data_IF_591864593271
#
_entry.id   IF_591864593271
#
_cell.length_a   1.000
_cell.length_b   1.000
_cell.length_c   1.000
_cell.angle_alpha   90.00
_cell.angle_beta   90.00
_cell.angle_gamma   90.00
#
_symmetry.space_group_name_H-M   'P 1'
#
loop_
_entity.id
_entity.type
_entity.pdbx_description
1 polymer ?
#
# COMPACT_ATOMS: atom_id res chain seq x y z
N UNK A 1 1.09 -26.52 10.38
CA UNK A 1 1.87 -25.70 10.47
C UNK A 1 1.36 -25.12 11.58
N UNK A 2 1.07 -25.28 12.73
CA UNK A 2 0.28 -24.63 13.78
C UNK A 2 0.70 -22.81 13.93
N UNK A 3 -0.37 -22.29 13.56
CA UNK A 3 -0.46 -20.53 13.29
C UNK A 3 0.11 -20.32 15.01
N UNK A 4 1.01 -19.64 15.06
CA UNK A 4 1.37 -19.57 16.74
C UNK A 4 0.45 -18.28 16.65
N UNK A 5 -0.82 -17.81 18.13
CA UNK A 5 -1.44 -17.12 17.98
C UNK A 5 -0.62 -15.48 18.71
N UNK A 6 -0.74 -14.59 17.58
CA UNK A 6 -0.22 -13.04 18.60
C UNK A 6 -0.72 -12.74 19.97
N UNK A 7 -0.16 -12.93 20.39
CA UNK A 7 -0.29 -12.36 22.02
C UNK A 7 -0.90 -10.72 21.99
N UNK A 8 -0.22 -9.55 21.70
CA UNK A 8 -0.23 -8.61 21.42
C UNK A 8 -0.49 -8.26 20.01
N UNK A 9 -0.74 -6.58 19.44
CA UNK A 9 -0.96 -7.20 17.95
C UNK A 9 0.39 -6.07 18.11
N UNK A 10 0.95 -5.66 16.42
CA UNK A 10 2.38 -5.04 15.91
C UNK A 10 1.87 -3.89 16.25
N UNK A 11 2.69 -2.94 16.44
CA UNK A 11 2.65 -1.01 16.49
C UNK A 11 2.24 -1.11 15.00
N UNK A 12 1.73 0.03 15.26
CA UNK A 12 1.37 1.05 13.18
C UNK A 12 0.61 -0.34 12.36
N UNK A 13 -0.14 -1.37 12.80
CA UNK A 13 -0.81 -2.08 12.45
C UNK A 13 -2.05 -1.90 12.74
N UNK A 14 -3.10 -1.24 12.13
CA UNK A 14 -5.06 -1.75 12.31
C UNK A 14 -5.42 -2.36 11.47
N UNK A 15 -6.37 -3.46 12.10
CA UNK A 15 -7.42 -4.03 11.48
C UNK A 15 -8.07 -3.49 11.17
N UNK A 16 -9.42 -3.28 9.84
CA UNK A 16 -10.63 -3.20 10.50
C UNK A 16 -11.12 -4.16 11.33
N UNK A 17 -12.07 -3.72 12.23
CA UNK A 17 -13.10 -4.89 12.81
C UNK A 17 -14.34 -5.46 11.64
N UNK A 18 -13.75 -6.68 11.01
CA UNK A 18 -15.25 -8.08 10.58
C UNK A 18 -16.23 -7.74 11.42
N UNK A 19 -16.80 -7.18 11.62
CA UNK A 19 -18.13 -7.47 12.75
C UNK A 19 -18.38 -7.51 14.02
N UNK A 20 -17.52 -6.68 14.71
CA UNK A 20 -18.14 -6.64 15.99
C UNK A 20 -17.85 -5.25 16.58
N UNK A 21 -18.95 -5.11 17.37
CA UNK A 21 -19.09 -3.51 18.51
C UNK A 21 -18.08 -3.16 19.15
N UNK A 22 -17.33 -3.85 19.28
CA UNK A 22 -16.14 -3.97 20.20
C UNK A 22 -15.56 -3.34 19.28
N UNK A 23 -14.96 -2.16 19.56
CA UNK A 23 -13.80 -1.05 18.96
C UNK A 23 -12.38 -1.63 19.86
N UNK A 24 -11.60 -2.00 19.10
CA UNK A 24 -10.44 -3.07 19.45
C UNK A 24 -9.79 -2.11 20.64
N UNK A 25 -9.77 -1.89 21.35
CA UNK A 25 -9.03 -0.73 22.18
C UNK A 25 -7.52 -0.69 22.05
N UNK A 26 -6.97 -1.27 21.46
CA UNK A 26 -5.48 -1.29 21.11
C UNK A 26 -5.82 -0.05 19.53
N UNK A 27 -6.38 0.08 19.38
CA UNK A 27 -6.23 1.57 18.25
C UNK A 27 -6.65 2.69 19.05
N UNK A 28 -7.07 3.05 20.22
CA UNK A 28 -7.59 4.16 21.00
C UNK A 28 -6.01 4.33 22.19
N UNK A 29 -5.31 3.22 21.79
CA UNK A 29 -3.70 3.36 22.72
C UNK A 29 -2.75 4.34 21.81
N UNK A 30 -2.51 5.68 22.57
CA UNK A 30 -1.76 6.70 21.85
C UNK A 30 0.20 5.63 21.97
N UNK A 31 0.38 5.28 23.09
CA UNK A 31 1.18 4.28 22.46
C UNK A 31 1.13 3.39 21.37
N UNK A 32 0.26 2.93 20.51
CA UNK A 32 0.02 1.88 19.34
C UNK A 32 0.85 2.85 18.20
N UNK A 33 0.34 4.37 17.92
CA UNK A 33 0.97 4.83 16.68
C UNK A 33 0.51 6.55 17.52
N UNK A 34 1.40 7.66 17.32
CA UNK A 34 1.47 8.54 18.38
C UNK A 34 1.24 9.19 16.94
N UNK A 35 1.65 9.33 15.59
CA UNK A 35 1.53 10.11 14.41
C UNK A 35 0.17 9.62 13.49
N UNK A 36 -0.78 8.99 14.56
CA UNK A 36 -1.89 8.00 13.47
C UNK A 36 -2.68 8.71 12.90
N UNK A 37 -2.58 10.44 12.94
CA UNK A 37 -3.62 11.56 12.99
C UNK A 37 -2.95 12.19 11.54
N UNK A 38 -1.53 12.44 11.17
CA UNK A 38 -0.65 12.46 10.67
C UNK A 38 -1.18 11.71 9.45
N UNK A 39 -0.82 10.25 9.62
CA UNK A 39 -1.10 9.38 8.52
C UNK A 39 -1.93 9.34 8.33
N UNK A 40 -3.28 9.04 8.62
CA UNK A 40 -4.63 9.19 8.07
C UNK A 40 -4.89 10.47 7.04
N UNK A 41 -4.21 11.61 7.69
CA UNK A 41 -3.97 12.71 6.79
C UNK A 41 -3.66 12.64 5.51
N UNK A 42 -2.31 11.96 5.42
CA UNK A 42 -1.49 11.26 4.13
C UNK A 42 -2.02 10.94 3.66
N UNK A 43 -3.00 9.68 3.95
CA UNK A 43 -3.69 9.14 3.13
C UNK A 43 -4.98 9.81 2.51
N UNK A 44 -5.71 10.27 3.49
CA UNK A 44 -6.70 11.26 2.92
C UNK A 44 -6.61 12.36 1.91
N UNK A 45 -5.34 13.17 1.91
CA UNK A 45 -4.96 13.78 0.58
C UNK A 45 -4.47 13.39 -0.47
N UNK A 46 -3.86 11.85 -0.51
CA UNK A 46 -3.79 10.48 -1.24
C UNK A 46 -4.58 10.69 -2.56
N UNK A 47 -5.68 10.19 -1.58
CA UNK A 47 -7.14 9.72 -1.82
C UNK A 47 -7.90 10.89 -2.68
N UNK A 48 -7.59 12.31 -2.14
CA UNK A 48 -8.25 13.31 -2.58
C UNK A 48 -7.76 13.45 -4.34
N UNK A 49 -6.45 13.46 -4.33
CA UNK A 49 -5.43 13.41 -5.42
C UNK A 49 -6.10 12.25 -6.52
N UNK A 50 -6.23 11.26 -5.86
CA UNK A 50 -6.36 10.20 -7.06
C UNK A 50 -8.05 10.49 -7.66
N UNK A 51 -8.98 11.20 -6.76
CA UNK A 51 -10.08 11.34 -7.24
C UNK A 51 -10.13 12.68 -7.85
N UNK A 52 -9.86 13.57 -7.85
CA UNK A 52 -9.47 14.48 -8.59
C UNK A 52 -8.62 14.23 -10.29
N UNK A 53 -7.68 13.09 -10.10
CA UNK A 53 -7.45 12.61 -11.49
C UNK A 53 -8.09 12.24 -11.84
N UNK A 54 -9.12 11.50 -11.44
CA UNK A 54 -10.05 10.86 -12.50
C UNK A 54 -11.30 12.21 -12.44
N UNK A 55 -11.47 13.38 -12.04
CA UNK A 55 -12.21 14.41 -13.09
C UNK A 55 -11.65 14.60 -14.88
N UNK A 56 -10.12 14.30 -14.93
CA UNK A 56 -9.22 14.32 -16.27
C UNK A 56 -9.32 13.09 -16.71
N UNK A 57 -8.83 12.20 -16.27
CA UNK A 57 -8.87 10.83 -16.77
C UNK A 57 -9.93 10.22 -16.21
N UNK A 58 -10.64 9.44 -17.15
CA UNK A 58 -11.90 8.57 -16.89
C UNK A 58 -11.15 7.27 -16.59
N UNK A 59 -11.71 6.28 -15.40
CA UNK A 59 -11.35 5.40 -15.00
C UNK A 59 -12.06 3.94 -15.55
N UNK A 60 -11.22 3.65 -16.75
CA UNK A 60 -11.27 2.62 -18.41
C UNK A 60 -10.30 2.15 -18.71
N UNK A 61 -10.52 1.42 -19.01
CA UNK A 61 -9.45 0.30 -19.75
C UNK A 61 -8.68 0.73 -21.06
N UNK A 62 -9.28 1.99 -21.45
CA UNK A 62 -8.53 2.81 -23.14
C UNK A 62 -7.93 3.67 -22.48
N UNK A 63 -7.33 4.09 -20.94
CA UNK A 63 -6.85 5.12 -20.03
C UNK A 63 -5.55 4.55 -19.31
N UNK A 64 -5.81 3.20 -19.54
CA UNK A 64 -4.91 2.57 -18.48
C UNK A 64 -3.23 3.05 -18.90
N UNK A 65 -2.72 3.16 -20.50
CA UNK A 65 -1.96 3.71 -20.84
C UNK A 65 -1.60 5.62 -20.53
N UNK A 66 -2.38 6.34 -19.89
CA UNK A 66 -2.69 7.81 -19.88
C UNK A 66 -1.50 8.13 -19.17
N UNK A 67 -0.20 8.59 -19.63
CA UNK A 67 0.59 9.19 -19.15
C UNK A 67 0.25 10.80 -18.86
N UNK A 68 0.88 11.21 -17.69
CA UNK A 68 1.19 12.83 -17.43
C UNK A 68 2.02 12.84 -16.43
N UNK A 69 2.52 14.13 -16.27
CA UNK A 69 3.78 14.46 -15.22
C UNK A 69 2.48 14.06 -13.96
N UNK A 70 1.23 14.96 -14.40
CA UNK A 70 0.61 14.59 -12.76
C UNK A 70 0.36 13.20 -11.95
N UNK A 71 -0.02 12.26 -13.45
CA UNK A 71 0.00 10.65 -12.81
C UNK A 71 0.78 10.31 -12.35
N UNK A 72 1.84 10.37 -12.62
CA UNK A 72 3.40 10.27 -12.09
C UNK A 72 3.76 11.01 -10.85
N UNK A 73 3.65 12.25 -10.94
CA UNK A 73 3.92 12.78 -9.58
C UNK A 73 3.06 12.04 -8.49
N UNK A 74 1.64 11.94 -9.18
CA UNK A 74 1.12 10.76 -7.86
C UNK A 74 1.20 9.31 -6.88
N UNK A 75 1.74 8.63 -8.33
CA UNK A 75 2.40 7.63 -8.21
C UNK A 75 3.74 7.66 -7.24
N UNK A 76 4.46 8.42 -7.26
CA UNK A 76 5.55 8.94 -6.70
C UNK A 76 4.89 8.49 -5.22
N UNK A 77 4.20 9.61 -4.63
CA UNK A 77 3.66 10.31 -3.97
C UNK A 77 3.20 8.77 -3.47
N UNK A 78 2.00 8.10 -3.49
CA UNK A 78 1.63 6.85 -3.02
C UNK A 78 2.68 6.12 -2.39
N UNK A 79 3.64 5.73 -3.58
CA UNK A 79 4.74 4.41 -3.07
C UNK A 79 5.78 5.20 -1.65
N UNK A 80 6.14 6.35 -2.33
CA UNK A 80 6.68 6.72 -1.10
C UNK A 80 5.73 6.86 0.30
N UNK A 81 4.55 7.02 0.32
CA UNK A 81 4.23 7.27 1.64
C UNK A 81 3.79 5.42 1.86
N UNK A 82 3.97 4.47 0.68
CA UNK A 82 3.90 2.89 1.17
C UNK A 82 5.60 2.78 1.77
N UNK A 83 6.33 3.05 1.48
CA UNK A 83 7.59 2.78 2.15
C UNK A 83 8.05 3.28 3.25
N UNK A 84 7.29 4.90 3.17
CA UNK A 84 7.13 5.16 4.90
C UNK A 84 6.73 4.64 6.16
N UNK A 85 5.49 4.13 5.12
CA UNK A 85 4.75 3.01 6.50
C UNK A 85 5.63 2.05 6.80
N UNK A 86 5.65 1.10 5.33
CA UNK A 86 6.16 0.07 5.87
C UNK A 86 7.37 0.01 6.61
N UNK A 87 8.37 1.15 6.74
CA UNK A 87 9.76 1.26 7.81
C UNK A 87 8.77 1.70 8.83
N UNK A 88 8.04 2.32 9.32
CA UNK A 88 7.27 2.79 10.09
C UNK A 88 7.07 1.71 11.20
N UNK A 89 6.32 0.86 10.52
CA UNK A 89 5.84 -0.78 11.33
C UNK A 89 7.13 -1.27 11.52
N UNK A 90 7.82 -1.47 10.46
CA UNK A 90 8.93 -2.39 11.05
C UNK A 90 10.24 -1.91 12.13
N UNK A 91 10.40 -0.73 12.09
CA UNK A 91 10.99 0.17 13.34
C UNK A 91 9.94 0.24 14.69
N UNK A 92 8.86 0.47 14.73
CA UNK A 92 8.10 0.75 15.36
C UNK A 92 7.90 -1.11 16.67
N UNK A 93 8.17 -1.78 15.41
CA UNK A 93 8.28 -3.65 15.88
C UNK A 93 9.92 -3.96 16.38
N UNK A 94 10.47 -2.68 16.10
CA UNK A 94 12.38 -3.15 16.42
C UNK A 94 12.96 -4.05 15.63
N UNK A 95 12.27 -3.43 14.26
CA UNK A 95 13.08 -4.52 13.43
C UNK A 95 14.40 -3.96 13.31
N UNK A 96 15.60 -4.57 13.18
CA UNK A 96 16.94 -4.36 13.57
C UNK A 96 17.58 -3.50 12.73
N UNK A 97 17.41 -3.73 11.40
CA UNK A 97 18.40 -2.98 9.75
C UNK A 97 17.67 -1.23 9.99
N UNK A 98 18.48 -0.60 9.75
CA UNK A 98 18.23 0.95 9.60
C UNK A 98 17.79 1.57 8.63
N UNK A 99 16.89 2.50 8.71
CA UNK A 99 15.58 2.79 7.99
C UNK A 99 16.01 2.91 6.64
N UNK A 100 17.42 4.02 6.39
CA UNK A 100 18.09 4.03 4.87
C UNK A 100 18.31 2.65 4.23
N UNK A 101 18.08 1.31 5.04
CA UNK A 101 18.63 0.11 4.20
C UNK A 101 17.60 -0.85 4.16
N UNK A 102 15.98 -0.59 5.06
CA UNK A 102 14.95 -1.20 4.49
C UNK A 102 14.49 -1.43 2.87
N UNK A 103 14.29 -1.88 2.12
CA UNK A 103 13.96 -2.61 1.26
C UNK A 103 12.51 -2.93 1.37
N UNK A 104 12.13 -3.48 -0.11
CA UNK A 104 10.88 -4.25 -0.18
C UNK A 104 10.76 -5.93 0.28
N UNK A 105 11.92 -6.37 0.32
CA UNK A 105 12.41 -7.75 0.83
C UNK A 105 11.70 -7.82 2.53
N UNK A 106 12.45 -6.46 2.93
CA UNK A 106 11.88 -6.26 4.24
C UNK A 106 10.46 -6.19 4.53
N UNK A 107 9.92 -5.44 3.57
CA UNK A 107 8.26 -5.05 3.87
C UNK A 107 7.46 -6.30 4.17
N UNK A 108 7.65 -6.96 2.93
CA UNK A 108 7.12 -8.53 2.70
C UNK A 108 7.11 -9.53 4.11
N UNK A 109 7.74 -8.76 5.21
CA UNK A 109 7.38 -9.72 6.59
C UNK A 109 6.24 -8.68 7.16
N UNK A 110 5.98 -7.93 6.68
CA UNK A 110 4.38 -6.86 7.51
C UNK A 110 3.42 -7.97 6.08
N UNK A 111 3.18 -8.57 5.06
CA UNK A 111 1.97 -9.19 5.00
C UNK A 111 1.33 -10.18 5.70
N UNK A 112 2.76 -10.84 7.03
CA UNK A 112 2.03 -12.07 7.36
C UNK A 112 1.13 -11.56 8.39
N UNK A 113 1.65 -10.10 9.69
CA UNK A 113 0.66 -9.21 9.86
C UNK A 113 -0.50 -9.01 9.52
N UNK A 114 -0.25 -7.99 8.49
CA UNK A 114 -1.22 -7.31 7.93
C UNK A 114 -2.15 -8.20 6.82
N UNK A 115 -2.06 -9.04 6.96
CA UNK A 115 -2.72 -9.90 5.84
C UNK A 115 -2.88 -9.24 3.92
N UNK A 116 -1.94 -8.19 3.91
CA UNK A 116 -1.92 -7.78 2.53
C UNK A 116 -2.22 -8.70 1.04
N UNK A 117 -1.75 -9.62 1.44
CA UNK A 117 -1.64 -10.59 0.25
C UNK A 117 -3.63 -10.95 -0.07
N UNK A 118 -4.07 -10.75 1.28
CA UNK A 118 -5.26 -11.50 1.74
C UNK A 118 -6.44 -10.95 0.88
N UNK A 119 -6.33 -8.97 0.37
CA UNK A 119 -7.24 -8.24 0.28
C UNK A 119 -7.34 -8.37 -1.22
N UNK A 120 -8.49 -7.67 -1.52
CA UNK A 120 -8.77 -7.26 -2.92
C UNK A 120 -9.76 -6.29 -2.88
N UNK A 121 -9.26 -5.22 -4.29
CA UNK A 121 -9.51 -3.90 -3.94
C UNK A 121 -10.57 -4.05 -5.59
N UNK A 122 -12.12 -2.97 -5.30
CA UNK A 122 -12.78 -3.56 -6.58
C UNK A 122 -13.37 -2.07 -6.72
N UNK A 123 -13.54 -1.08 -7.66
CA UNK A 123 -13.28 0.05 -8.31
C UNK A 123 -14.48 -0.55 -9.12
N UNK A 124 -15.23 -0.03 -8.54
CA UNK A 124 -17.19 -0.25 -9.28
C UNK A 124 -17.41 0.88 -10.69
N UNK A 125 -16.19 1.92 -10.40
CA UNK A 125 -16.63 2.84 -11.49
C UNK A 125 -15.72 2.80 -12.80
N UNK A 126 -14.96 1.45 -12.59
CA UNK A 126 -14.31 1.41 -13.72
C UNK A 126 -14.86 0.95 -15.20
N UNK A 127 -14.71 1.44 -15.87
CA UNK A 127 -15.41 1.00 -17.62
C UNK A 127 -13.96 0.25 -18.56
N UNK A 128 -15.01 -0.89 -19.20
CA UNK A 128 -16.36 -1.18 -19.29
C UNK A 128 -17.02 -2.26 -17.86
N UNK A 129 -15.89 -2.67 -17.70
CA UNK A 129 -16.47 -3.42 -16.18
C UNK A 129 -15.97 -3.35 -15.07
N UNK A 130 -16.22 -3.33 -13.66
CA UNK A 130 -15.43 -3.18 -12.38
C UNK A 130 -14.37 -4.02 -12.26
N UNK A 131 -13.47 -2.89 -12.03
CA UNK A 131 -11.75 -3.50 -12.14
C UNK A 131 -11.77 -3.97 -10.71
N UNK A 132 -11.08 -5.12 -10.59
CA UNK A 132 -10.26 -5.91 -9.52
C UNK A 132 -9.04 -5.82 -9.08
N UNK A 133 -8.56 -5.43 -8.56
CA UNK A 133 -7.20 -5.59 -8.00
C UNK A 133 -6.56 -6.14 -6.81
N UNK A 134 -5.62 -6.62 -6.98
CA UNK A 134 -4.86 -7.50 -5.67
C UNK A 134 -3.69 -7.07 -5.62
N UNK A 135 -3.01 -6.06 -5.18
CA UNK A 135 -2.03 -5.39 -5.40
C UNK A 135 -0.87 -6.14 -4.59
N UNK A 136 -0.65 -7.06 -4.20
CA UNK A 136 -0.02 -8.02 -3.19
C UNK A 136 -0.11 -9.23 -3.42
N UNK A 137 -0.85 -9.98 -4.41
CA UNK A 137 -1.20 -11.27 -4.97
C UNK A 137 0.33 -11.99 -4.91
N UNK A 138 1.46 -11.28 -5.29
CA UNK A 138 2.58 -12.09 -5.68
C UNK A 138 3.07 -12.56 -4.38
N UNK A 139 2.82 -11.67 -2.91
CA UNK A 139 3.12 -12.19 -1.66
C UNK A 139 2.32 -13.35 -1.38
N UNK A 140 1.45 -14.09 -1.90
CA UNK A 140 0.78 -14.98 -1.05
C UNK A 140 1.43 -15.85 -1.00
N UNK A 141 2.67 -16.79 -1.87
CA UNK A 141 3.12 -17.89 -1.84
C UNK A 141 4.04 -17.99 -0.64
N UNK A 142 4.25 -17.99 0.58
CA UNK A 142 4.79 -18.08 1.66
C UNK A 142 6.68 -17.30 1.49
N UNK A 143 6.68 -17.42 0.28
CA UNK A 143 7.96 -17.27 -0.08
C UNK A 143 7.75 -15.31 -0.35
N UNK A 144 9.32 -14.64 -0.51
CA UNK A 144 9.14 -13.48 -1.32
C UNK A 144 9.32 -13.58 -2.60
N UNK A 145 8.07 -12.75 -3.22
CA UNK A 145 7.93 -12.45 -4.78
C UNK A 145 8.24 -10.85 -4.81
N UNK A 146 8.90 -10.60 -6.41
CA UNK A 146 8.49 -8.96 -6.84
C UNK A 146 7.44 -9.02 -6.82
N UNK A 147 6.79 -7.43 -6.21
CA UNK A 147 5.25 -7.17 -6.50
C UNK A 147 5.51 -6.33 -7.92
N UNK A 148 4.95 -6.35 -9.07
CA UNK A 148 4.74 -5.92 -10.49
C UNK A 148 4.90 -4.64 -10.40
N UNK A 149 3.78 -3.81 -9.61
CA UNK A 149 3.58 -2.44 -9.69
C UNK A 149 5.01 -2.06 -8.74
N UNK A 150 5.68 -2.29 -7.55
CA UNK A 150 7.13 -1.78 -7.45
C UNK A 150 8.26 -1.89 -8.03
N UNK A 151 8.43 -2.68 -8.83
CA UNK A 151 9.32 -3.14 -9.68
C UNK A 151 8.75 -1.39 -10.71
N UNK A 152 7.41 -1.91 -11.52
CA UNK A 152 7.11 -0.69 -12.22
C UNK A 152 7.39 0.62 -11.86
N UNK A 153 6.90 1.09 -10.08
CA UNK A 153 7.70 2.36 -9.61
C UNK A 153 9.15 2.60 -9.68
N UNK A 154 9.79 1.49 -9.05
CA UNK A 154 11.46 1.75 -9.15
C UNK A 154 12.24 2.15 -10.32
N UNK A 155 11.69 1.29 -11.41
CA UNK A 155 12.19 1.46 -12.92
C UNK A 155 11.77 2.64 -13.02
N UNK A 156 10.47 3.54 -13.08
CA UNK A 156 10.01 5.01 -12.64
C UNK A 156 11.04 6.14 -12.35
N UNK A 157 11.27 5.65 -10.89
CA UNK A 157 11.95 6.37 -10.23
C UNK A 157 13.36 6.57 -10.85
N UNK A 158 14.28 5.61 -11.08
CA UNK A 158 15.03 5.57 -11.93
C UNK A 158 15.39 6.10 -13.28
N UNK A 159 13.99 5.72 -14.36
CA UNK A 159 14.54 6.19 -15.57
C UNK A 159 13.65 7.41 -15.84
N UNK A 160 13.80 8.41 -15.43
CA UNK A 160 13.17 9.65 -15.65
C UNK A 160 12.94 10.03 -17.41
N UNK A 161 13.84 9.23 -18.58
CA UNK A 161 13.08 10.10 -19.44
C UNK A 161 12.33 8.79 -20.20
N UNK A 162 11.91 7.90 -19.58
CA UNK A 162 11.29 6.67 -20.63
C UNK A 162 10.36 6.02 -20.07
N UNK A 163 8.62 6.42 -19.66
CA UNK A 163 7.81 5.86 -18.96
C UNK A 163 6.57 5.61 -19.47
N UNK A 164 7.07 4.42 -20.65
CA UNK A 164 5.67 4.36 -21.73
C UNK A 164 4.81 3.25 -21.32
N UNK A 165 5.13 2.36 -20.43
CA UNK A 165 4.88 0.72 -20.16
C UNK A 165 3.74 0.26 -19.03
N UNK A 166 4.09 0.38 -17.78
CA UNK A 166 4.19 -0.78 -16.89
C UNK A 166 3.24 -0.09 -15.70
N UNK A 167 2.58 0.67 -15.36
CA UNK A 167 1.89 0.93 -14.40
C UNK A 167 0.75 0.52 -13.92
N UNK A 168 0.14 -0.19 -15.12
CA UNK A 168 -1.45 -0.77 -15.25
C UNK A 168 -1.49 -1.92 -15.97
N UNK A 169 -0.27 -2.66 -16.20
CA UNK A 169 -0.63 -4.36 -16.76
C UNK A 169 -0.63 -5.16 -15.80
#
# INVERSE_FOLDING_TARGET
MTQMLLTKPYYRIARGLIYQEDINPYILDSRYCKERSSLCRAYKILQKDLETLFEYIEPCDSNKATYSHRTFELVLRICTEFEANCKGILIANGYKKSPKQLNICDYYKINYAAKLSDYEVLLRTWHPNPLKLQPFNEWQGGTYQPLSWYQSYNEAKHKIPILIKYILN
#
